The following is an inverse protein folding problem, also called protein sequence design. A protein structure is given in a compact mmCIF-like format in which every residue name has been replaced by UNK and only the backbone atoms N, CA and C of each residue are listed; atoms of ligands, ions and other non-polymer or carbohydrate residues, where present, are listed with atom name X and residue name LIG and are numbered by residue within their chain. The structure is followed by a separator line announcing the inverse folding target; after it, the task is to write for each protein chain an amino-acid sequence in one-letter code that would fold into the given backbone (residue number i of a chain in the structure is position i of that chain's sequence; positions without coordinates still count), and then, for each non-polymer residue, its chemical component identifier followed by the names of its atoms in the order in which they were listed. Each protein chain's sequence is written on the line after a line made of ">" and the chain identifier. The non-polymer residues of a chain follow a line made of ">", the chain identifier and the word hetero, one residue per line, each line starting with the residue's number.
data_IF_068089007982
#
_entry.id   IF_068089007982
#
_cell.length_a   1.000
_cell.length_b   1.000
_cell.length_c   1.000
_cell.angle_alpha   90.00
_cell.angle_beta   90.00
_cell.angle_gamma   90.00
#
_symmetry.space_group_name_H-M   'P 1'
#
loop_
_entity.id
_entity.type
_entity.pdbx_description
1 polymer ?
#
# COMPACT_ATOMS: atom_id res chain seq x y z
N UNK A 1 -14.54 -10.58 -4.76
CA UNK A 1 -13.52 -9.57 -4.84
C UNK A 1 -13.06 -9.02 -3.39
N UNK A 2 -12.30 -9.42 -3.03
CA UNK A 2 -11.30 -9.10 -2.00
C UNK A 2 -10.80 -7.74 -1.39
N UNK A 3 -11.02 -6.91 -0.69
CA UNK A 3 -10.36 -5.58 -0.18
C UNK A 3 -9.07 -5.92 0.50
N UNK A 4 -7.52 -5.33 0.35
CA UNK A 4 -7.07 -5.51 1.62
C UNK A 4 -6.01 -4.16 1.66
N UNK A 5 -6.85 -4.00 2.78
CA UNK A 5 -5.66 -2.56 3.53
C UNK A 5 -4.04 -2.86 4.45
N UNK A 6 -3.75 -2.54 4.23
CA UNK A 6 -1.84 -3.26 4.84
C UNK A 6 -1.10 -1.98 5.01
N UNK A 7 -1.52 -1.69 6.55
CA UNK A 7 -0.60 -0.47 7.08
C UNK A 7 0.98 -0.95 7.27
N UNK A 8 1.65 -0.07 6.86
CA UNK A 8 3.41 0.03 6.97
C UNK A 8 3.74 -0.49 5.68
N UNK A 9 3.11 -0.46 4.54
CA UNK A 9 2.90 -0.85 3.43
C UNK A 9 4.38 -1.06 2.19
N UNK A 10 5.20 0.44 3.11
CA UNK A 10 6.32 0.69 2.09
C UNK A 10 7.78 -0.10 2.25
N UNK A 11 7.64 -0.95 2.97
CA UNK A 11 8.44 -2.03 3.43
C UNK A 11 8.57 -3.52 4.21
N UNK A 12 9.26 -3.91 4.15
CA UNK A 12 9.42 -5.24 4.95
C UNK A 12 8.16 -6.00 4.50
N UNK A 13 7.44 -6.37 5.63
CA UNK A 13 6.75 -7.42 5.64
C UNK A 13 5.44 -6.97 4.56
N UNK A 14 5.22 -5.99 5.27
CA UNK A 14 4.06 -4.74 4.69
C UNK A 14 3.86 -4.69 3.22
N UNK A 15 4.84 -4.36 2.33
CA UNK A 15 5.47 -4.09 0.99
C UNK A 15 5.34 -5.58 0.76
N UNK A 16 6.19 -6.64 0.91
CA UNK A 16 5.97 -8.17 0.36
C UNK A 16 3.92 -8.46 0.35
N UNK A 17 2.65 -8.19 1.63
CA UNK A 17 1.70 -8.48 1.23
C UNK A 17 1.32 -7.71 0.06
N UNK A 18 1.32 -6.20 -0.05
CA UNK A 18 1.26 -5.43 -1.07
C UNK A 18 1.06 -5.74 -2.20
N UNK A 19 2.73 -6.69 -2.51
CA UNK A 19 3.29 -7.48 -3.66
C UNK A 19 2.50 -8.82 -4.12
N UNK A 20 2.56 -9.54 -2.94
CA UNK A 20 1.66 -10.66 -3.51
C UNK A 20 0.06 -10.61 -3.50
N UNK A 21 -0.60 -9.69 -2.91
CA UNK A 21 -1.40 -8.75 -3.05
C UNK A 21 -2.13 -9.14 -4.28
N UNK A 22 -1.11 -7.77 -4.99
CA UNK A 22 -1.14 -7.30 -6.01
C UNK A 22 -1.29 -7.81 -7.36
N UNK A 23 -1.07 -9.50 -7.11
CA UNK A 23 -0.80 -10.52 -8.65
C UNK A 23 -1.85 -10.50 -9.07
N UNK A 24 -3.03 -10.90 -8.39
CA UNK A 24 -4.11 -11.03 -8.90
C UNK A 24 -4.92 -9.44 -9.07
N UNK A 25 -5.65 -9.20 -10.14
CA UNK A 25 -5.78 -8.30 -10.59
C UNK A 25 -7.49 -8.04 -9.92
N UNK A 26 -8.15 -9.13 -9.51
CA UNK A 26 -9.42 -9.35 -8.76
C UNK A 26 -9.13 -8.30 -7.77
N UNK A 27 -8.12 -8.29 -6.90
CA UNK A 27 -7.90 -7.64 -5.83
C UNK A 27 -8.03 -6.28 -5.80
N UNK A 28 -8.59 -5.35 -4.60
CA UNK A 28 -8.37 -4.39 -4.74
C UNK A 28 -7.23 -4.41 -3.67
N UNK A 29 -6.14 -3.71 -3.31
CA UNK A 29 -4.90 -3.55 -2.69
C UNK A 29 -4.41 -1.92 -1.85
N UNK A 30 -4.80 -1.65 -0.83
CA UNK A 30 -4.54 -0.58 -0.75
C UNK A 30 -3.48 -0.58 0.41
N UNK A 31 -2.51 0.25 -0.04
CA UNK A 31 -0.82 0.45 1.00
C UNK A 31 -1.16 1.46 2.39
N UNK A 32 -1.27 1.80 3.26
CA UNK A 32 -1.00 2.51 3.99
C UNK A 32 0.14 3.18 4.36
N UNK A 33 0.77 4.69 3.61
CA UNK A 33 2.40 4.86 4.00
C UNK A 33 2.39 6.26 4.40
N UNK A 34 3.48 6.30 5.15
CA UNK A 34 4.11 7.68 5.45
C UNK A 34 4.65 8.53 4.28
N UNK A 35 5.44 7.94 3.28
CA UNK A 35 5.65 8.06 2.27
C UNK A 35 5.47 7.92 0.88
N UNK A 36 4.06 8.69 0.33
CA UNK A 36 3.61 7.70 -0.62
C UNK A 36 4.50 8.02 -1.86
N UNK A 37 5.24 9.12 -2.10
CA UNK A 37 6.35 9.12 -3.37
C UNK A 37 7.63 8.50 -3.16
N UNK A 38 8.26 7.94 -2.57
CA UNK A 38 8.99 7.35 -1.98
C UNK A 38 8.51 5.48 -2.46
N UNK A 39 7.63 5.56 -1.92
CA UNK A 39 7.02 3.96 -2.26
C UNK A 39 5.92 3.77 -3.32
N UNK A 40 5.87 4.67 -4.15
CA UNK A 40 5.37 4.80 -5.73
C UNK A 40 7.00 4.41 -6.44
N UNK A 41 7.90 5.00 -6.41
CA UNK A 41 9.05 4.46 -7.37
C UNK A 41 9.23 3.76 -6.89
N UNK A 42 9.48 3.04 -5.47
CA UNK A 42 9.89 1.64 -5.84
C UNK A 42 8.91 0.05 -6.27
N UNK A 43 7.22 0.61 -6.20
CA UNK A 43 6.18 0.22 -7.09
C UNK A 43 6.02 0.09 -8.57
N UNK A 44 7.42 1.10 -8.98
CA UNK A 44 7.54 1.15 -10.58
C UNK A 44 8.64 0.69 -10.88
N UNK A 45 9.45 0.42 -9.93
CA UNK A 45 10.74 -0.38 -10.43
C UNK A 45 10.43 -2.20 -10.32
N UNK A 46 9.57 -2.80 -9.44
CA UNK A 46 9.45 -3.77 -9.11
C UNK A 46 7.84 -4.22 -10.76
N UNK A 47 7.67 -3.05 -11.39
CA UNK A 47 6.55 -2.98 -12.30
C UNK A 47 5.30 -3.85 -11.57
N UNK A 48 4.35 -3.20 -10.18
CA UNK A 48 3.68 -3.07 -9.33
C UNK A 48 2.54 -1.94 -10.23
N UNK A 49 1.41 -2.26 -10.23
CA UNK A 49 0.24 -1.38 -11.08
C UNK A 49 -0.89 -1.33 -9.92
N UNK A 50 -1.55 -2.95 -9.66
CA UNK A 50 -2.39 -3.02 -8.65
C UNK A 50 -2.37 -2.60 -7.69
N UNK A 51 -2.36 -1.36 -7.01
CA UNK A 51 -1.90 -0.83 -5.44
C UNK A 51 -2.61 0.40 -5.49
N UNK A 52 -3.14 0.73 -4.91
CA UNK A 52 -3.44 2.59 -4.82
C UNK A 52 -2.91 2.66 -3.00
N UNK A 53 -2.08 3.29 -2.98
CA UNK A 53 -1.52 4.02 -1.93
C UNK A 53 -2.21 5.47 -1.19
N UNK A 54 -2.48 4.67 -0.01
CA UNK A 54 -2.86 5.92 1.10
C UNK A 54 -1.70 6.51 2.13
N UNK A 55 -1.32 8.08 1.87
CA UNK A 55 -0.74 8.72 2.58
C UNK A 55 -1.22 8.93 4.21
N UNK A 56 -0.44 8.02 5.27
CA UNK A 56 -1.17 8.72 6.57
C UNK A 56 -0.10 7.89 7.85
N UNK A 57 0.43 8.78 8.70
CA UNK A 57 0.63 7.87 10.12
C UNK A 57 -0.33 7.81 10.92
N UNK A 58 0.26 6.49 11.35
CA UNK A 58 -0.67 5.63 11.93
C UNK A 58 -1.36 6.14 13.53
N UNK A 59 0.19 6.93 13.91
CA UNK A 59 -0.13 7.29 14.95
C UNK A 59 -1.25 8.90 15.14
N UNK A 60 -1.27 9.58 13.68
CA UNK A 60 -2.25 10.79 13.60
C UNK A 60 -3.81 10.01 13.09
N UNK A 61 -4.28 9.87 14.26
CA UNK A 61 -5.76 9.63 14.49
C UNK A 61 -6.53 10.73 13.52
N UNK A 62 -6.16 11.53 13.44
CA UNK A 62 -7.17 12.46 12.35
C UNK A 62 -7.00 12.15 10.37
N UNK A 63 -5.69 12.11 10.73
CA UNK A 63 -5.38 11.53 9.10
C UNK A 63 -6.10 10.01 9.04
N UNK A 64 -6.54 9.11 9.67
CA UNK A 64 -7.40 8.25 9.43
C UNK A 64 -8.34 8.12 9.55
N UNK A 65 -8.97 9.01 10.21
CA UNK A 65 -11.01 9.58 10.38
C UNK A 65 -11.01 9.57 8.93
N UNK A 66 -12.28 9.09 8.28
CA UNK A 66 -13.23 9.62 7.48
C UNK A 66 -14.48 10.37 7.78
#
# INVERSE_FOLDING_TARGET
>A
MPSYLVTGASRGLGYEFIRQFSHDSANTVIGVVRDKTATEKKLREDRINNVILFEADIADLDALKV
#
